data_IF_419851210283
#
_entry.id   IF_419851210283
#
_cell.length_a   1.000
_cell.length_b   1.000
_cell.length_c   1.000
_cell.angle_alpha   90.00
_cell.angle_beta   90.00
_cell.angle_gamma   90.00
#
_symmetry.space_group_name_H-M   'P 1'
#
loop_
_entity.id
_entity.type
_entity.pdbx_description
1 polymer ?
#
# COMPACT_ATOMS: atom_id res chain seq x y z
N UNK A 1 0.76 7.19 -7.17
CA UNK A 1 -1.18 7.15 -8.52
C UNK A 1 -1.79 7.95 -7.00
N UNK A 2 -2.60 8.59 -7.22
CA UNK A 2 -3.85 9.19 -5.70
C UNK A 2 -4.57 7.57 -5.93
N UNK A 3 -4.91 7.25 -4.53
CA UNK A 3 -6.24 6.47 -4.66
C UNK A 3 -7.88 6.74 -4.93
N UNK A 4 -7.99 7.80 -5.34
CA UNK A 4 -9.21 8.35 -5.75
C UNK A 4 -10.22 8.61 -4.56
N UNK A 5 -9.16 8.45 -3.38
CA UNK A 5 -10.14 8.64 -1.54
C UNK A 5 -8.56 9.31 -1.05
N UNK A 6 -8.71 8.94 0.34
CA UNK A 6 -7.89 9.61 1.26
C UNK A 6 -6.48 9.26 1.09
N UNK A 7 -6.10 8.16 0.24
CA UNK A 7 -4.94 7.71 0.33
C UNK A 7 -3.92 7.64 -1.03
N UNK A 8 -2.88 7.11 -0.81
CA UNK A 8 -1.56 7.18 -2.19
C UNK A 8 -0.94 5.83 -2.43
N UNK A 9 -1.11 5.29 -3.07
CA UNK A 9 -0.68 4.37 -3.77
C UNK A 9 0.84 4.22 -5.08
N UNK A 10 2.01 3.50 -4.35
CA UNK A 10 3.11 3.58 -4.94
C UNK A 10 2.90 2.11 -4.95
N UNK A 11 3.59 2.30 -6.31
CA UNK A 11 3.85 0.99 -7.48
C UNK A 11 5.41 0.89 -7.16
N UNK A 12 5.83 -0.16 -7.78
CA UNK A 12 7.15 -0.62 -7.56
C UNK A 12 7.13 -2.04 -8.82
N UNK A 13 7.83 -1.92 -9.95
CA UNK A 13 8.16 -3.21 -11.02
C UNK A 13 9.08 -3.71 -10.10
N UNK A 14 8.73 -5.30 -10.16
CA UNK A 14 9.37 -5.93 -9.57
C UNK A 14 9.93 -7.61 -11.31
N UNK A 15 11.15 -8.04 -10.67
CA UNK A 15 11.48 -9.47 -11.51
C UNK A 15 10.60 -9.82 -10.74
N UNK A 16 9.55 -11.36 -11.75
CA UNK A 16 8.46 -12.17 -11.31
C UNK A 16 9.21 -13.25 -10.90
N UNK A 17 9.81 -13.23 -9.80
CA UNK A 17 10.70 -14.06 -9.15
C UNK A 17 9.99 -15.05 -7.85
N UNK A 18 9.63 -13.63 -7.17
CA UNK A 18 9.28 -14.11 -5.83
C UNK A 18 7.52 -14.47 -5.62
N UNK A 19 7.25 -14.99 -4.30
CA UNK A 19 6.44 -15.71 -4.41
C UNK A 19 5.11 -14.30 -3.48
N UNK A 20 4.23 -14.66 -3.27
CA UNK A 20 2.78 -13.50 -2.66
C UNK A 20 3.70 -13.15 -1.08
N UNK A 21 4.36 -14.26 -0.43
CA UNK A 21 4.58 -14.04 0.81
C UNK A 21 6.02 -13.74 0.55
N UNK A 22 6.67 -13.18 -0.06
CA UNK A 22 8.45 -12.55 -0.35
C UNK A 22 7.81 -11.56 -0.19
N UNK A 23 6.58 -11.19 -1.33
CA UNK A 23 6.70 -9.49 -1.50
C UNK A 23 5.90 -9.17 -0.49
N UNK A 24 5.06 -9.66 0.42
CA UNK A 24 4.79 -9.26 2.05
C UNK A 24 5.56 -9.12 2.86
N UNK A 25 6.69 -10.32 2.76
CA UNK A 25 7.63 -9.44 3.87
C UNK A 25 8.25 -8.53 3.34
N UNK A 26 8.77 -8.00 2.13
CA UNK A 26 9.51 -6.95 1.75
C UNK A 26 8.66 -5.69 1.91
N UNK A 27 7.63 -5.71 1.70
CA UNK A 27 6.04 -4.74 1.81
C UNK A 27 6.35 -4.15 3.76
N UNK A 28 6.39 -5.22 4.52
CA UNK A 28 6.21 -5.07 6.27
C UNK A 28 7.64 -4.81 6.30
N UNK A 29 8.86 -4.75 5.55
CA UNK A 29 10.08 -4.30 6.15
C UNK A 29 10.44 -3.06 5.27
N UNK A 30 9.59 -2.74 4.40
CA UNK A 30 9.56 -1.26 3.99
C UNK A 30 8.85 -0.52 5.16
N UNK A 31 7.64 -0.65 5.14
CA UNK A 31 6.54 -0.08 6.38
C UNK A 31 7.20 0.45 7.69
N UNK A 32 8.36 -0.51 7.98
CA UNK A 32 8.83 -0.97 9.44
C UNK A 32 9.74 -0.04 9.13
N UNK A 33 10.80 0.38 8.11
CA UNK A 33 11.84 1.33 8.00
C UNK A 33 11.39 3.15 7.45
N UNK A 34 9.94 2.75 7.91
CA UNK A 34 9.56 4.10 7.42
C UNK A 34 8.80 4.49 9.01
N UNK A 35 8.41 3.61 9.29
CA UNK A 35 7.79 3.95 10.71
C UNK A 35 9.09 4.25 11.48
N UNK A 36 10.56 3.68 11.68
CA UNK A 36 11.68 3.72 12.23
C UNK A 36 12.09 5.67 11.71
N UNK A 37 11.82 5.30 10.74
CA UNK A 37 12.25 7.19 10.16
C UNK A 37 11.35 8.40 10.48
N UNK A 38 10.42 7.97 10.53
CA UNK A 38 9.27 8.89 10.43
C UNK A 38 7.98 8.74 11.33
N UNK A 39 8.85 8.17 13.09
CA UNK A 39 8.22 7.78 14.44
C UNK A 39 6.94 9.05 14.52
N UNK A 40 5.75 8.32 14.81
CA UNK A 40 4.50 9.14 15.34
C UNK A 40 3.47 10.05 14.01
N UNK A 41 4.53 9.72 12.51
CA UNK A 41 3.86 9.89 11.62
C UNK A 41 3.18 8.84 10.73
N UNK A 42 4.26 7.46 10.84
CA UNK A 42 3.92 6.34 10.02
C UNK A 42 3.92 5.44 11.41
N UNK A 43 3.04 4.03 10.60
CA UNK A 43 2.72 3.33 11.55
C UNK A 43 3.03 2.15 10.58
N UNK A 44 2.99 1.01 10.79
CA UNK A 44 2.59 -0.88 10.31
C UNK A 44 1.78 -1.25 11.44
N UNK A 45 0.95 -0.69 12.90
CA UNK A 45 0.49 -1.12 13.47
C UNK A 45 -1.16 -1.38 12.83
N UNK A 46 -1.63 -3.09 12.91
CA UNK A 46 -2.37 -3.56 12.27
C UNK A 46 -3.96 -2.98 12.88
N UNK A 47 -4.06 -2.91 14.37
CA UNK A 47 -5.18 -2.31 14.69
C UNK A 47 -5.42 -0.88 14.68
N UNK A 48 -6.91 -0.72 14.42
CA UNK A 48 -7.31 1.29 13.93
C UNK A 48 -6.76 1.56 15.15
N UNK A 49 -7.23 1.07 16.21
CA UNK A 49 -7.10 1.91 17.65
C UNK A 49 -5.53 2.10 17.83
N UNK A 50 -4.90 0.95 17.72
CA UNK A 50 -3.11 1.42 17.87
C UNK A 50 -2.70 2.68 16.89
N UNK A 51 -3.65 2.47 15.50
CA UNK A 51 -2.82 3.79 14.78
C UNK A 51 -2.59 5.12 14.78
N UNK A 52 -3.44 5.64 15.96
CA UNK A 52 -3.25 7.18 16.39
C UNK A 52 -4.26 7.71 14.82
N UNK A 53 -3.00 9.19 15.42
CA UNK A 53 -3.08 10.27 13.89
C UNK A 53 -2.36 9.68 12.82
N UNK A 54 -1.69 8.58 12.69
CA UNK A 54 -0.50 8.12 11.60
C UNK A 54 -1.23 7.54 10.65
N UNK A 55 -0.08 7.71 9.56
CA UNK A 55 -0.35 6.97 8.01
C UNK A 55 0.12 5.42 7.89
N UNK A 56 -1.17 4.71 7.61
CA UNK A 56 -0.91 3.04 7.49
C UNK A 56 -0.13 2.82 6.53
N UNK A 57 1.13 2.21 6.88
CA UNK A 57 1.36 1.26 6.03
C UNK A 57 0.92 0.32 5.47
N UNK A 58 -0.23 -0.50 4.53
CA UNK A 58 -1.23 -1.53 4.61
C UNK A 58 -0.27 -2.50 3.80
N UNK A 59 0.86 -3.39 4.26
CA UNK A 59 1.16 -4.27 4.12
C UNK A 59 0.70 -5.53 3.57
N UNK A 60 -0.71 -5.81 4.11
CA UNK A 60 -1.52 -6.75 3.88
C UNK A 60 -2.15 -6.83 2.26
N UNK A 61 -1.80 -5.26 1.71
CA UNK A 61 -2.17 -5.21 0.25
C UNK A 61 -1.29 -6.19 -0.56
N UNK A 62 -0.34 -6.44 -0.52
CA UNK A 62 0.48 -7.50 -1.09
C UNK A 62 -0.05 -8.93 -0.84
N UNK A 63 -0.51 -9.28 0.22
CA UNK A 63 -1.93 -10.61 0.27
C UNK A 63 -1.84 -11.20 -0.86
N UNK A 64 -2.25 -12.53 -1.39
CA UNK A 64 -3.35 -12.98 -2.65
C UNK A 64 -4.77 -12.40 -2.32
N UNK A 65 -5.67 -12.15 -3.32
CA UNK A 65 -7.18 -11.82 -3.56
C UNK A 65 -7.60 -10.24 -2.45
N UNK A 66 -5.98 -9.41 -2.91
CA UNK A 66 -6.49 -8.31 -2.24
C UNK A 66 -7.38 -6.95 -3.02
N UNK A 67 -8.27 -6.28 -2.73
CA UNK A 67 -8.80 -4.99 -3.51
C UNK A 67 -8.10 -4.08 -3.75
N UNK A 68 -7.19 -3.87 -4.86
CA UNK A 68 -6.78 -2.44 -5.13
C UNK A 68 -7.36 -2.02 -7.06
N UNK A 69 -7.96 -0.95 -6.18
CA UNK A 69 -8.01 0.17 -7.57
C UNK A 69 -6.63 0.52 -8.62
N UNK A 70 -7.16 -0.04 -9.99
CA UNK A 70 -6.25 -0.06 -11.08
C UNK A 70 -5.58 1.23 -11.50
N UNK A 71 -4.66 1.67 -12.21
CA UNK A 71 -4.91 3.03 -12.88
C UNK A 71 -5.52 3.33 -13.35
N UNK A 72 -5.67 4.50 -13.47
CA UNK A 72 -7.45 5.13 -14.52
C UNK A 72 -8.58 4.80 -13.77
N UNK A 73 -8.75 3.97 -13.10
CA UNK A 73 -9.82 3.50 -12.89
C UNK A 73 -10.40 4.26 -11.82
N UNK A 74 -12.05 4.45 -12.14
CA UNK A 74 -13.30 5.37 -11.56
C UNK A 74 -13.81 5.13 -10.26
N UNK A 75 -13.38 5.60 -8.83
CA UNK A 75 -13.87 5.28 -7.89
C UNK A 75 -15.52 5.40 -7.52
N UNK A 76 -16.54 4.79 -7.03
CA UNK A 76 -17.85 4.89 -6.56
C UNK A 76 -17.83 5.46 -5.23
N UNK A 77 -17.10 7.04 -5.50
CA UNK A 77 -17.72 8.25 -4.90
C UNK A 77 -17.99 9.30 -5.30
N UNK A 78 -18.99 10.26 -4.33
CA UNK A 78 -19.41 11.61 -4.83
C UNK A 78 -18.25 12.01 -6.18
N UNK A 79 -18.61 13.08 -6.99
CA UNK A 79 -17.74 13.68 -7.65
C UNK A 79 -16.78 12.32 -9.01
N UNK A 80 -16.98 11.22 -8.75
CA UNK A 80 -16.50 9.55 -9.03
C UNK A 80 -15.01 10.35 -9.93
N UNK A 81 -13.99 10.33 -8.12
CA UNK A 81 -13.17 10.72 -8.38
C UNK A 81 -12.17 9.14 -8.96
N UNK A 82 -11.16 9.63 -10.10
CA UNK A 82 -10.00 8.61 -10.78
C UNK A 82 -9.00 7.98 -10.21
N UNK A 83 -8.81 6.39 -9.53
CA UNK A 83 -7.27 6.69 -9.49
C UNK A 83 -6.00 7.22 -10.05
N UNK A 84 -5.55 8.29 -10.05
CA UNK A 84 -4.56 9.28 -10.95
C UNK A 84 -2.92 9.03 -10.76
N UNK A 85 -2.41 7.99 -12.15
CA UNK A 85 -0.85 8.32 -11.94
C UNK A 85 -0.57 9.88 -12.00
N UNK A 86 0.41 10.17 -11.18
CA UNK A 86 0.63 11.55 -10.93
C UNK A 86 2.86 11.42 -10.82
N UNK A 87 2.98 12.12 -11.31
CA UNK A 87 4.85 12.17 -10.95
C UNK A 87 4.79 12.33 -9.32
N UNK A 88 6.44 12.32 -9.08
CA UNK A 88 6.76 12.82 -7.24
C UNK A 88 6.15 13.96 -7.52
N UNK A 89 6.80 14.93 -8.16
CA UNK A 89 6.36 16.40 -8.55
C UNK A 89 4.98 16.88 -8.07
N UNK A 90 3.88 16.89 -8.97
CA UNK A 90 3.06 16.69 -8.46
C UNK A 90 2.54 16.34 -7.77
N UNK A 91 2.76 15.29 -6.54
CA UNK A 91 2.55 14.55 -5.54
C UNK A 91 1.72 15.54 -4.50
N UNK A 92 2.67 16.37 -4.36
CA UNK A 92 3.07 17.41 -2.89
C UNK A 92 1.59 18.28 -2.68
N UNK A 93 1.42 18.73 -4.47
CA UNK A 93 0.49 19.46 -4.24
C UNK A 93 -0.35 19.61 -5.14
N UNK A 94 -1.32 18.13 -5.03
CA UNK A 94 -2.49 17.51 -5.67
C UNK A 94 -3.77 17.61 -4.79
N UNK A 95 -4.64 17.77 -4.59
CA UNK A 95 -6.17 17.03 -3.99
C UNK A 95 -6.51 15.74 -4.90
N UNK A 96 -6.94 14.52 -4.23
CA UNK A 96 -8.29 13.54 -5.31
C UNK A 96 -9.30 14.17 -6.03
N UNK A 97 -9.38 15.35 -5.42
CA UNK A 97 -10.68 16.14 -6.33
C UNK A 97 -10.45 16.55 -7.66
N UNK A 98 -9.35 16.91 -7.83
CA UNK A 98 -8.40 17.40 -9.59
C UNK A 98 -8.56 16.81 -10.18
N UNK A 99 -9.04 15.16 -10.10
CA UNK A 99 -8.89 14.06 -10.62
C UNK A 99 -10.23 13.04 -10.71
N UNK A 100 -10.97 13.25 -11.81
CA UNK A 100 -12.74 12.79 -12.08
C UNK A 100 -12.36 11.92 -13.36
N UNK A 101 -13.76 11.58 -13.53
CA UNK A 101 -14.33 11.45 -15.10
C UNK A 101 -14.00 12.46 -15.66
N UNK A 102 -14.40 13.44 -15.27
CA UNK A 102 -14.83 14.35 -16.14
C UNK A 102 -13.26 15.23 -16.68
N UNK A 103 -12.89 15.09 -15.69
CA UNK A 103 -11.16 15.74 -15.95
C UNK A 103 -9.89 15.20 -16.32
N UNK A 104 -9.87 14.09 -16.10
CA UNK A 104 -8.91 12.91 -16.28
C UNK A 104 -8.91 13.00 -17.58
N UNK A 105 -9.66 12.97 -18.60
CA UNK A 105 -9.50 12.82 -20.18
C UNK A 105 -9.02 13.86 -20.63
N UNK A 106 -9.10 15.40 -20.29
CA UNK A 106 -8.59 16.36 -20.73
C UNK A 106 -6.56 16.20 -20.45
N UNK A 107 -6.59 16.19 -19.32
CA UNK A 107 -5.73 15.54 -18.53
C UNK A 107 -4.59 14.91 -19.18
N UNK A 108 -4.90 13.49 -19.39
CA UNK A 108 -4.57 12.63 -20.48
C UNK A 108 -3.88 12.71 -21.36
N UNK A 109 -4.79 13.43 -22.69
CA UNK A 109 -4.54 14.36 -23.56
C UNK A 109 -2.90 15.60 -23.36
N UNK A 110 -3.28 15.90 -22.38
CA UNK A 110 -1.88 16.92 -21.94
C UNK A 110 -0.76 17.04 -21.79
N UNK A 111 -1.11 15.30 -20.82
CA UNK A 111 0.40 15.08 -19.87
C UNK A 111 0.64 13.28 -20.24
N UNK A 112 0.17 13.06 -20.97
CA UNK A 112 0.06 11.49 -21.37
C UNK A 112 -0.32 10.94 -20.05
N UNK A 113 0.11 9.12 -20.27
CA UNK A 113 0.63 8.23 -19.14
C UNK A 113 1.58 8.48 -18.18
N UNK A 114 1.53 8.57 -16.83
CA UNK A 114 2.62 8.75 -15.88
C UNK A 114 3.10 7.61 -15.67
N UNK A 115 2.64 7.01 -15.65
CA UNK A 115 3.41 5.01 -15.53
C UNK A 115 4.13 4.31 -16.90
N UNK A 116 4.24 5.23 -17.72
CA UNK A 116 4.60 4.79 -19.15
C UNK A 116 5.87 4.21 -19.40
N UNK A 117 6.51 4.47 -18.36
CA UNK A 117 8.09 3.79 -18.29
C UNK A 117 8.16 3.44 -17.15
N UNK A 118 6.96 2.65 -16.45
CA UNK A 118 7.20 1.60 -15.27
C UNK A 118 7.72 0.32 -15.95
N UNK A 119 7.46 -0.29 -17.11
CA UNK A 119 7.92 -1.51 -17.42
C UNK A 119 9.42 -1.31 -18.09
N UNK A 120 10.14 -0.48 -18.17
CA UNK A 120 11.57 -0.29 -18.98
C UNK A 120 12.38 -0.60 -17.58
N UNK A 121 11.59 -0.54 -16.56
CA UNK A 121 13.33 -1.42 -15.34
C UNK A 121 12.17 -2.41 -14.44
N UNK A 122 12.96 -4.01 -14.80
CA UNK A 122 12.75 -4.33 -13.15
C UNK A 122 13.29 -4.66 -12.39
N UNK A 123 12.91 -4.33 -10.88
CA UNK A 123 14.20 -4.67 -9.89
C UNK A 123 14.05 -5.68 -9.09
N UNK A 124 15.33 -5.93 -8.12
CA UNK A 124 15.22 -6.82 -7.57
C UNK A 124 14.67 -6.64 -6.01
N UNK A 125 13.46 -7.50 -5.35
CA UNK A 125 13.22 -7.44 -3.91
C UNK A 125 14.13 -7.81 -2.79
N UNK A 126 15.49 -8.18 -3.39
CA UNK A 126 16.24 -8.43 -2.61
C UNK A 126 16.98 -7.37 -0.89
N UNK A 127 17.13 -5.96 -1.40
CA UNK A 127 17.26 -5.30 -0.50
C UNK A 127 15.88 -5.36 0.47
N UNK A 128 15.02 -5.50 0.24
CA UNK A 128 14.10 -5.15 1.24
C UNK A 128 13.73 -6.82 2.16
N UNK A 129 13.93 -7.62 1.83
CA UNK A 129 13.99 -9.32 2.10
C UNK A 129 15.65 -9.31 3.10
N UNK A 130 16.47 -9.04 2.72
CA UNK A 130 17.76 -8.53 3.73
C UNK A 130 17.26 -7.89 5.18
N UNK A 131 16.44 -6.75 4.98
CA UNK A 131 15.91 -6.11 6.38
C UNK A 131 14.20 -6.70 6.69
N UNK A 132 13.98 -7.73 6.28
CA UNK A 132 13.12 -8.62 6.92
C UNK A 132 13.90 -9.68 7.32
N UNK A 133 14.81 -10.02 6.55
CA UNK A 133 15.46 -11.55 7.53
C UNK A 133 16.44 -10.58 8.48
N UNK A 134 16.89 -9.22 8.93
CA UNK A 134 17.58 -8.94 9.98
C UNK A 134 16.30 -8.82 10.74
N UNK A 135 15.28 -8.06 10.50
CA UNK A 135 14.60 -7.60 11.77
C UNK A 135 13.68 -8.91 12.19
N UNK A 136 13.54 -9.97 11.29
CA UNK A 136 13.23 -11.62 12.11
C UNK A 136 14.34 -12.19 12.90
N UNK A 137 15.59 -11.88 12.53
CA UNK A 137 16.47 -12.47 13.01
C UNK A 137 16.50 -11.74 14.72
N UNK A 138 16.13 -10.47 14.99
CA UNK A 138 16.14 -9.67 16.02
C UNK A 138 15.06 -9.79 16.74
N UNK A 139 14.12 -10.72 16.35
CA UNK A 139 12.79 -11.08 17.25
C UNK A 139 11.54 -10.64 16.44
N UNK A 140 11.24 -9.91 15.14
CA UNK A 140 10.67 -9.07 14.82
C UNK A 140 10.21 -9.55 13.57
N UNK A 141 9.37 -10.82 13.43
CA UNK A 141 9.18 -11.50 12.49
C UNK A 141 8.19 -11.22 12.19
N UNK A 142 6.89 -12.14 11.37
CA UNK A 142 6.09 -11.77 10.66
C UNK A 142 4.83 -11.16 11.41
N UNK A 143 4.00 -10.24 10.50
CA UNK A 143 3.09 -9.40 10.94
C UNK A 143 1.67 -10.40 10.54
N UNK A 144 1.03 -9.77 11.19
CA UNK A 144 -0.43 -10.45 11.27
C UNK A 144 -1.18 -10.23 9.79
N UNK A 145 -1.97 -11.53 9.15
CA UNK A 145 -2.86 -11.35 7.99
C UNK A 145 -4.43 -11.19 8.22
N UNK A 146 -5.02 -9.88 7.50
CA UNK A 146 -6.34 -9.81 7.45
C UNK A 146 -6.88 -11.47 8.06
N UNK A 147 -8.23 -10.81 8.91
CA UNK A 147 -9.10 -11.67 9.88
C UNK A 147 -9.57 -12.98 8.83
N UNK A 148 -10.05 -12.62 7.51
CA UNK A 148 -10.60 -13.54 6.31
C UNK A 148 -10.03 -14.16 6.09
N UNK A 149 -8.64 -14.38 5.93
CA UNK A 149 -7.39 -14.60 4.87
C UNK A 149 -6.83 -16.18 5.04
N UNK A 150 -6.85 -17.39 4.32
CA UNK A 150 -6.57 -18.02 4.36
C UNK A 150 -5.43 -19.02 5.27
N UNK A 151 -5.44 -19.76 6.24
CA UNK A 151 -4.01 -19.86 6.99
C UNK A 151 -2.52 -20.26 6.43
N UNK A 152 -2.01 -19.95 6.67
CA UNK A 152 -0.62 -19.82 6.00
C UNK A 152 0.40 -20.56 6.68
N UNK A 153 1.15 -21.65 6.08
CA UNK A 153 1.66 -22.49 7.19
C UNK A 153 2.94 -21.37 8.02
N UNK A 154 3.69 -21.76 9.35
CA UNK A 154 4.49 -20.72 9.77
C UNK A 154 3.66 -18.96 10.61
N UNK A 155 2.48 -19.21 10.11
CA UNK A 155 1.70 -17.81 10.35
C UNK A 155 1.58 -17.34 11.67
N UNK A 156 2.17 -16.63 12.68
CA UNK A 156 1.92 -16.35 13.93
C UNK A 156 0.32 -16.59 14.37
N UNK A 157 0.02 -16.59 15.69
CA UNK A 157 -1.03 -16.54 15.82
C UNK A 157 -2.20 -15.18 15.20
N UNK A 158 -2.87 -15.56 14.62
CA UNK A 158 -3.98 -14.83 14.25
C UNK A 158 -4.51 -13.54 15.59
N UNK A 159 -4.52 -12.23 14.83
CA UNK A 159 -5.01 -10.99 15.68
C UNK A 159 -6.62 -11.65 15.26
N UNK A 160 -7.08 -11.41 16.69
CA UNK A 160 -9.05 -11.28 16.46
C UNK A 160 -9.31 -10.26 15.55
N UNK A 161 -10.69 -10.43 15.01
CA UNK A 161 -11.01 -8.80 15.14
C UNK A 161 -11.32 -7.83 16.47
N UNK A 162 -10.85 -6.09 15.65
CA UNK A 162 -10.50 -5.17 16.79
C UNK A 162 -10.98 -5.54 18.16
N UNK A 163 -10.62 -5.20 19.33
CA UNK A 163 -10.78 -5.12 20.65
C UNK A 163 -12.19 -4.36 21.18
N UNK A 164 -12.39 -3.67 20.04
CA UNK A 164 -13.50 -2.39 20.21
C UNK A 164 -14.65 -3.43 19.01
N UNK A 165 -15.40 -3.47 20.06
CA UNK A 165 -17.08 -4.56 19.16
C UNK A 165 -17.79 -3.24 19.22
N UNK A 166 -18.04 -2.29 19.63
CA UNK A 166 -18.96 -0.97 19.57
C UNK A 166 -18.40 -0.09 18.69
N UNK A 167 -17.56 -0.10 18.16
CA UNK A 167 -17.25 1.22 16.85
C UNK A 167 -18.06 1.35 15.22
N UNK A 168 -19.12 2.28 15.41
CA UNK A 168 -19.89 1.96 14.25
C UNK A 168 -19.33 2.55 12.88
N UNK A 169 -19.55 1.64 12.01
CA UNK A 169 -19.05 1.13 10.65
C UNK A 169 -18.65 2.50 9.69
#
# INVERSE_FOLDING_TARGET
KTSGGRGVHVYVRIEPRWTFTDVRHAAIAFGRELERRLPGEVTTKWWKEERGECIFVDYNQNARDRTIASAYSVRPRPGAPVSAPVTWEELAGIAPEDFTVATMPARFAEVGDRHAAIDDAAHSLQPLLVLYERDAAEGVGDMPYPPDYPKMPGEPKRVQPSRDRERPR
#
